data_IF_442679303711
#
_entry.id   IF_442679303711
#
_cell.length_a   1.000
_cell.length_b   1.000
_cell.length_c   1.000
_cell.angle_alpha   90.00
_cell.angle_beta   90.00
_cell.angle_gamma   90.00
#
_symmetry.space_group_name_H-M   'P 1'
#
loop_
_entity.id
_entity.type
_entity.pdbx_description
1 polymer ?
#
# COMPACT_ATOMS: atom_id res chain seq x y z
N UNK A 1 -7.90 -1.80 -11.85
CA UNK A 1 -8.58 -1.21 -11.12
C UNK A 1 -9.55 -1.46 -10.32
N UNK A 2 -9.70 -1.32 -8.83
CA UNK A 2 -10.72 -1.30 -7.57
C UNK A 2 -12.07 -1.65 -8.49
N UNK A 3 -12.58 -0.42 -8.79
CA UNK A 3 -14.07 0.55 -9.80
C UNK A 3 -14.29 -0.68 -10.61
N UNK A 4 -13.50 -1.44 -11.26
CA UNK A 4 -14.48 -2.35 -12.14
C UNK A 4 -15.74 -3.49 -11.25
N UNK A 5 -14.47 -4.02 -9.85
CA UNK A 5 -15.86 -4.75 -9.46
C UNK A 5 -16.64 -3.87 -8.37
N UNK A 6 -16.44 -2.39 -8.21
CA UNK A 6 -17.03 -1.76 -7.35
C UNK A 6 -18.59 -1.05 -8.28
N UNK A 7 -18.39 -1.30 -9.75
CA UNK A 7 -19.32 -0.54 -10.05
C UNK A 7 -20.25 -2.19 -11.27
N UNK A 8 -20.17 -3.32 -10.52
CA UNK A 8 -19.92 -4.24 -11.09
C UNK A 8 -19.82 -4.47 -12.60
N UNK A 9 -19.08 -4.21 -12.87
CA UNK A 9 -18.88 -4.43 -14.66
C UNK A 9 -17.77 -6.03 -14.85
N UNK A 10 -17.78 -5.92 -13.53
CA UNK A 10 -16.44 -7.64 -13.17
C UNK A 10 -17.45 -8.10 -12.32
N UNK A 11 -17.60 -9.57 -12.40
CA UNK A 11 -17.81 -10.09 -10.97
C UNK A 11 -16.89 -10.37 -9.90
N UNK A 12 -15.67 -10.47 -10.30
CA UNK A 12 -14.00 -10.43 -9.56
C UNK A 12 -13.02 -9.67 -10.14
N UNK A 13 -12.46 -9.54 -9.04
CA UNK A 13 -11.06 -8.60 -9.36
C UNK A 13 -9.88 -9.07 -8.47
N UNK A 14 -8.20 -9.23 -9.03
CA UNK A 14 -7.06 -9.28 -7.79
C UNK A 14 -6.83 -8.18 -7.52
N UNK A 15 -6.53 -7.67 -6.32
CA UNK A 15 -6.35 -6.16 -5.80
C UNK A 15 -5.47 -6.31 -4.80
N UNK A 16 -4.60 -5.49 -3.92
CA UNK A 16 -4.40 -5.34 -3.18
C UNK A 16 -5.04 -5.30 -1.64
N UNK A 17 -4.69 -6.01 -0.59
CA UNK A 17 -5.77 -6.33 0.83
C UNK A 17 -5.89 -4.76 0.69
N UNK A 18 -4.83 -3.33 0.70
CA UNK A 18 -4.86 -1.92 1.00
C UNK A 18 -6.10 -1.77 0.39
N UNK A 19 -6.40 -1.88 -1.15
CA UNK A 19 -7.62 -1.26 -1.86
C UNK A 19 -8.76 -1.31 -0.95
N UNK A 20 -8.87 -2.81 -1.47
CA UNK A 20 -10.15 -3.17 -0.89
C UNK A 20 -10.87 -2.89 0.58
N UNK A 21 -9.87 -2.81 1.48
CA UNK A 21 -10.26 -2.35 2.88
C UNK A 21 -10.57 -0.55 3.25
N UNK A 22 -10.35 -0.15 1.59
CA UNK A 22 -10.71 1.67 1.52
C UNK A 22 -11.99 1.42 1.56
N UNK A 23 -12.78 0.53 0.40
CA UNK A 23 -14.22 0.63 -0.03
C UNK A 23 -14.65 -0.49 0.80
N UNK A 24 -16.04 0.58 0.94
CA UNK A 24 -17.42 0.02 1.49
C UNK A 24 -18.44 -0.90 0.93
N UNK A 25 -18.01 -0.68 -0.86
CA UNK A 25 -18.53 -1.48 -2.48
C UNK A 25 -18.07 -2.70 -2.10
N UNK A 26 -16.98 -3.47 -1.75
CA UNK A 26 -16.57 -4.57 -2.11
C UNK A 26 -16.61 -5.63 -1.20
N UNK A 27 -15.97 -6.71 -1.34
CA UNK A 27 -15.66 -7.99 0.05
C UNK A 27 -14.97 -8.55 -0.65
N UNK A 28 -13.43 -9.01 0.37
CA UNK A 28 -12.81 -9.83 0.57
C UNK A 28 -12.92 -11.25 -0.06
N UNK A 29 -13.15 -12.02 -0.84
CA UNK A 29 -13.29 -13.26 -1.14
C UNK A 29 -12.49 -13.86 -0.85
N UNK A 30 -11.36 -14.05 -0.93
CA UNK A 30 -10.04 -15.16 -0.82
C UNK A 30 -8.72 -14.08 -0.49
N UNK A 31 -7.81 -14.27 -0.01
CA UNK A 31 -6.34 -14.40 0.39
C UNK A 31 -5.43 -14.92 -0.64
N UNK A 32 -4.52 -14.36 -1.50
CA UNK A 32 -4.06 -15.33 -1.85
C UNK A 32 -2.77 -15.93 -1.57
N UNK A 33 -2.26 -17.17 -1.67
CA UNK A 33 -1.37 -17.76 -0.80
C UNK A 33 -0.07 -16.99 -1.12
N UNK A 34 0.47 -17.07 0.26
CA UNK A 34 2.54 -16.40 -0.07
C UNK A 34 3.30 -17.31 -0.61
N UNK A 35 3.00 -18.38 -0.55
CA UNK A 35 3.73 -19.00 -1.59
C UNK A 35 3.35 -19.03 -3.28
N UNK A 36 2.39 -18.29 -3.51
CA UNK A 36 1.64 -18.10 -5.05
C UNK A 36 2.22 -16.99 -5.48
N UNK A 37 3.17 -16.13 -4.75
CA UNK A 37 3.77 -14.83 -5.66
C UNK A 37 4.82 -14.25 -4.58
N UNK A 38 5.76 -13.59 -5.17
CA UNK A 38 6.60 -12.83 -4.52
C UNK A 38 6.14 -11.97 -3.37
N UNK A 39 6.64 -11.68 -2.15
CA UNK A 39 6.40 -10.39 -1.20
C UNK A 39 6.11 -9.10 -2.00
N UNK A 40 4.96 -8.36 -2.00
CA UNK A 40 5.08 -7.07 -2.41
C UNK A 40 5.53 -5.95 -1.47
N UNK A 41 6.54 -5.82 -1.77
CA UNK A 41 7.15 -4.65 -0.97
C UNK A 41 7.13 -3.44 -1.62
N UNK A 42 6.94 -2.68 -0.94
CA UNK A 42 6.92 -0.86 -1.17
C UNK A 42 8.41 0.03 -0.57
N UNK A 43 9.29 -0.46 -1.73
CA UNK A 43 10.43 0.59 -0.98
C UNK A 43 10.39 2.36 -1.38
N UNK A 44 11.08 2.77 -0.55
CA UNK A 44 11.19 3.99 -0.44
C UNK A 44 12.79 4.89 -0.48
N UNK A 45 12.79 6.03 -1.38
CA UNK A 45 14.56 6.17 -1.73
C UNK A 45 14.25 7.83 -1.98
N UNK A 46 15.38 8.13 -1.34
CA UNK A 46 16.01 9.61 -2.26
C UNK A 46 16.26 9.65 -3.42
N UNK A 47 15.15 10.70 -4.37
CA UNK A 47 16.07 10.91 -5.66
C UNK A 47 17.67 11.64 -5.48
N UNK A 48 18.70 10.92 -6.13
CA UNK A 48 20.01 11.77 -5.83
C UNK A 48 20.05 12.83 -6.38
N UNK A 49 19.73 13.35 -7.29
CA UNK A 49 19.33 14.36 -8.27
C UNK A 49 18.33 15.29 -7.79
N UNK A 50 17.39 15.29 -7.03
CA UNK A 50 16.52 15.84 -6.27
C UNK A 50 17.16 17.42 -5.85
N UNK A 51 16.54 18.91 -6.70
CA UNK A 51 16.84 20.12 -6.15
C UNK A 51 16.20 20.48 -4.79
N UNK A 52 15.85 19.36 -3.92
CA UNK A 52 15.07 19.78 -2.75
C UNK A 52 15.41 18.22 -1.89
N UNK A 53 16.67 18.43 -1.67
CA UNK A 53 17.25 17.22 -1.05
C UNK A 53 17.19 17.09 0.13
N UNK A 54 17.45 18.05 0.69
CA UNK A 54 17.22 18.33 2.07
C UNK A 54 15.53 17.51 2.69
N UNK A 55 14.76 18.52 1.97
CA UNK A 55 13.53 18.78 2.31
C UNK A 55 12.63 16.93 1.85
N UNK A 56 13.39 16.15 1.04
CA UNK A 56 12.94 14.66 1.02
C UNK A 56 13.62 13.61 1.79
N UNK A 57 14.96 14.22 2.34
CA UNK A 57 15.42 13.46 3.38
C UNK A 57 14.45 13.35 4.71
N UNK A 58 13.93 14.76 4.83
CA UNK A 58 13.21 15.33 6.34
C UNK A 58 12.09 13.98 6.11
N UNK A 59 11.43 14.10 4.36
CA UNK A 59 10.43 13.27 4.77
C UNK A 59 10.21 11.68 4.75
N UNK A 60 11.44 11.44 4.47
CA UNK A 60 12.14 10.31 4.32
C UNK A 60 12.42 9.61 5.70
N UNK A 61 12.91 10.78 6.62
CA UNK A 61 12.81 10.28 7.78
C UNK A 61 11.31 9.96 8.57
N UNK A 62 10.85 11.07 8.31
CA UNK A 62 9.27 11.14 8.81
C UNK A 62 8.87 9.70 8.71
N UNK A 63 8.66 9.10 7.49
CA UNK A 63 8.08 8.34 6.92
C UNK A 63 8.23 6.77 7.68
N UNK A 64 9.65 6.94 8.46
CA UNK A 64 10.28 6.02 9.33
C UNK A 64 9.85 6.18 10.87
N UNK A 65 9.25 6.94 10.96
CA UNK A 65 8.67 7.88 12.31
C UNK A 65 7.29 6.53 12.92
N UNK A 66 7.52 6.20 14.15
CA UNK A 66 5.97 5.37 14.72
C UNK A 66 4.91 6.15 14.25
N UNK A 67 5.03 7.64 13.80
CA UNK A 67 3.59 7.99 13.79
C UNK A 67 3.03 7.71 12.46
N UNK A 68 4.47 7.62 11.47
CA UNK A 68 3.68 7.62 9.85
C UNK A 68 3.55 5.71 9.95
N UNK A 69 4.34 4.40 10.76
CA UNK A 69 4.09 3.64 10.70
C UNK A 69 3.00 2.92 11.16
N UNK A 70 1.99 3.97 12.53
CA UNK A 70 0.86 3.60 12.77
C UNK A 70 -0.23 3.71 11.76
N UNK A 71 -0.25 4.88 10.72
CA UNK A 71 -0.92 5.31 9.57
C UNK A 71 -0.70 4.23 8.67
N UNK A 72 0.22 3.36 8.53
CA UNK A 72 0.78 2.53 7.70
C UNK A 72 -0.25 1.06 7.54
N UNK A 73 -0.20 0.83 9.13
CA UNK A 73 -0.61 -0.08 9.90
C UNK A 73 -2.27 0.32 9.86
N UNK A 74 -2.88 1.36 9.83
CA UNK A 74 -4.08 1.76 10.15
C UNK A 74 -4.77 1.13 8.86
N UNK A 75 -4.02 1.22 7.64
CA UNK A 75 -4.37 1.28 5.96
C UNK A 75 -3.94 -0.33 5.68
N UNK A 76 -3.30 -0.96 6.83
CA UNK A 76 -3.75 -2.58 5.92
C UNK A 76 -2.07 -3.03 5.48
N UNK A 77 -0.99 -2.04 5.34
CA UNK A 77 0.06 -2.14 5.56
C UNK A 77 0.79 -3.29 6.60
N UNK A 78 1.53 -3.91 6.55
CA UNK A 78 2.93 -4.87 6.93
C UNK A 78 3.96 -3.90 7.27
N UNK A 79 4.58 -3.13 8.33
CA UNK A 79 5.84 -2.53 8.39
C UNK A 79 7.01 -3.67 8.89
N UNK A 80 7.97 -3.00 7.46
CA UNK A 80 8.95 -4.44 7.79
C UNK A 80 10.30 -3.70 8.40
N UNK A 81 10.82 -4.15 9.81
CA UNK A 81 12.01 -3.54 10.27
C UNK A 81 12.93 -3.16 9.77
#
# INVERSE_FOLDING_TARGET
MLTYVETGNVDAGIVYKTDALISDKVKIGETAATTSHEPIHYPLGVIKESKHKKEATSFYEYLQSKDAQSIFKKYGFTVLP
#
